data_IF_780434691328
#
_entry.id   IF_780434691328
#
_cell.length_a   1.000
_cell.length_b   1.000
_cell.length_c   1.000
_cell.angle_alpha   90.00
_cell.angle_beta   90.00
_cell.angle_gamma   90.00
#
_symmetry.space_group_name_H-M   'P 1'
#
loop_
_entity.id
_entity.type
_entity.pdbx_description
1 polymer ?
#
# COMPACT_ATOMS: atom_id res chain seq x y z
N UNK A 1 26.18 21.10 8.04
CA UNK A 1 26.41 20.08 7.90
C UNK A 1 24.81 19.18 7.72
N UNK A 2 24.67 19.29 6.31
CA UNK A 2 23.40 18.67 6.11
C UNK A 2 23.43 17.18 5.97
N UNK A 3 23.00 16.51 6.85
CA UNK A 3 22.74 15.23 7.48
C UNK A 3 22.54 14.92 5.58
N UNK A 4 22.79 14.30 4.88
CA UNK A 4 22.65 13.36 3.80
C UNK A 4 21.57 12.52 4.34
N UNK A 5 20.41 12.79 4.03
CA UNK A 5 19.13 11.82 4.30
C UNK A 5 18.94 10.76 3.34
N UNK A 6 19.18 9.36 3.45
CA UNK A 6 19.30 8.52 2.75
C UNK A 6 17.97 8.12 2.01
N UNK A 7 18.09 8.69 0.95
CA UNK A 7 16.69 8.49 0.42
C UNK A 7 16.59 7.34 -0.37
N UNK A 8 15.09 7.13 0.64
CA UNK A 8 14.57 5.98 0.27
C UNK A 8 14.36 5.38 -1.20
N UNK A 9 15.18 4.16 -1.27
CA UNK A 9 15.11 3.66 -2.63
C UNK A 9 14.23 2.66 -3.38
N UNK A 10 14.14 2.06 -2.19
CA UNK A 10 13.22 0.60 -2.70
C UNK A 10 11.60 0.66 -2.04
N UNK A 11 11.18 -0.54 -3.42
CA UNK A 11 9.11 -0.16 -2.96
C UNK A 11 9.37 -1.76 -2.80
N UNK A 12 8.58 -2.26 -1.26
CA UNK A 12 8.18 -3.82 -1.25
C UNK A 12 6.69 -3.23 -1.58
N UNK A 13 6.37 -4.19 -2.46
CA UNK A 13 4.87 -4.91 -2.66
C UNK A 13 4.32 -5.86 -2.32
N UNK A 14 3.20 -5.82 -1.21
CA UNK A 14 2.46 -7.27 -0.90
C UNK A 14 1.82 -7.44 -1.85
N UNK A 15 1.74 -8.48 -2.70
CA UNK A 15 1.24 -9.76 -4.12
C UNK A 15 1.01 -11.19 -2.93
N UNK A 16 0.77 -11.69 -2.40
CA UNK A 16 0.60 -12.64 -1.97
C UNK A 16 -0.46 -13.46 -1.14
N UNK A 17 -1.59 -12.50 -0.72
CA UNK A 17 -3.03 -12.67 -0.63
C UNK A 17 -3.89 -13.59 -1.99
N UNK A 18 -4.84 -14.72 -1.23
CA UNK A 18 -5.77 -15.32 -1.74
C UNK A 18 -6.75 -14.11 -2.88
N UNK A 19 -6.80 -12.93 -1.88
CA UNK A 19 -8.05 -12.40 -2.45
C UNK A 19 -9.50 -12.72 -2.50
N UNK A 20 -10.08 -13.58 -1.10
CA UNK A 20 -10.97 -14.78 -1.40
C UNK A 20 -12.20 -13.37 -1.94
N UNK A 21 -12.46 -12.29 -1.08
CA UNK A 21 -13.87 -11.48 -1.51
C UNK A 21 -13.59 -10.87 -3.29
N UNK A 22 -12.53 -11.33 -3.68
CA UNK A 22 -13.12 -10.80 -5.70
C UNK A 22 -12.67 -12.20 -6.26
N UNK A 23 -12.60 -13.67 -5.62
CA UNK A 23 -12.25 -14.64 -5.84
C UNK A 23 -13.42 -15.00 -7.55
N UNK A 24 -14.73 -14.83 -6.87
CA UNK A 24 -15.38 -14.53 -7.34
C UNK A 24 -16.02 -14.26 -8.95
N UNK A 25 -14.56 -13.22 -9.12
CA UNK A 25 -14.94 -12.88 -10.56
C UNK A 25 -13.64 -12.84 -11.01
N UNK A 26 -12.82 -13.66 -10.65
CA UNK A 26 -11.33 -13.86 -10.82
C UNK A 26 -11.37 -15.62 -11.41
N UNK A 27 -12.74 -16.29 -10.72
CA UNK A 27 -13.29 -17.70 -10.89
C UNK A 27 -11.65 -18.06 -10.03
N UNK A 28 -11.39 -17.69 -9.14
CA UNK A 28 -10.14 -18.34 -8.46
C UNK A 28 -8.33 -19.03 -9.22
N UNK A 29 -8.62 -17.99 -10.47
CA UNK A 29 -7.50 -18.14 -11.62
C UNK A 29 -6.70 -17.13 -12.11
N UNK A 30 -6.75 -15.89 -11.41
CA UNK A 30 -5.94 -14.96 -11.38
C UNK A 30 -5.71 -13.87 -9.90
N UNK A 31 -4.49 -14.18 -9.55
CA UNK A 31 -4.25 -13.66 -8.69
C UNK A 31 -4.55 -11.82 -8.71
N UNK A 32 -5.15 -11.52 -7.24
CA UNK A 32 -5.85 -10.15 -7.15
C UNK A 32 -4.82 -9.40 -7.56
N UNK A 33 -3.42 -8.92 -7.47
CA UNK A 33 -2.43 -7.88 -8.05
C UNK A 33 -2.42 -8.05 -9.94
N UNK A 34 -3.15 -9.10 -10.31
CA UNK A 34 -3.05 -9.43 -11.62
C UNK A 34 -4.36 -8.73 -12.01
N UNK A 35 -5.71 -8.31 -11.03
CA UNK A 35 -6.67 -8.02 -11.64
C UNK A 35 -6.57 -6.84 -12.38
N UNK A 36 -7.05 -6.64 -13.78
CA UNK A 36 -7.00 -5.45 -14.44
C UNK A 36 -7.94 -3.77 -14.20
N UNK A 37 -7.79 -2.39 -14.69
CA UNK A 37 -8.16 -1.76 -14.87
C UNK A 37 -7.85 -0.72 -16.04
N UNK A 38 -9.12 -0.80 -16.61
CA UNK A 38 -8.73 -0.36 -17.70
C UNK A 38 -7.90 -1.42 -18.88
N UNK A 39 -7.61 -2.64 -18.76
CA UNK A 39 -6.70 -3.15 -19.66
C UNK A 39 -5.14 -3.31 -18.60
N UNK A 40 -4.86 -2.46 -17.92
CA UNK A 40 -3.85 -2.61 -17.19
C UNK A 40 -3.68 -3.56 -15.75
N UNK A 41 -2.87 -4.62 -15.45
CA UNK A 41 -2.82 -5.18 -13.99
C UNK A 41 -2.60 -4.10 -13.06
N UNK A 42 -3.73 -4.10 -11.66
CA UNK A 42 -3.35 -3.15 -10.17
C UNK A 42 -1.93 -2.98 -10.39
N UNK A 43 -0.99 -3.91 -10.35
CA UNK A 43 0.51 -4.35 -9.63
C UNK A 43 1.07 -3.11 -10.81
N UNK A 44 0.82 -2.97 -11.71
CA UNK A 44 1.40 -2.23 -12.62
C UNK A 44 1.18 -0.97 -12.38
N UNK A 45 -0.40 -0.44 -12.18
CA UNK A 45 -0.66 0.73 -11.62
C UNK A 45 -0.45 1.69 -10.85
N UNK A 46 -0.15 0.60 -9.56
CA UNK A 46 1.18 0.73 -7.78
C UNK A 46 1.87 1.46 -8.62
N UNK A 47 3.39 0.21 -9.76
CA UNK A 47 4.15 0.57 -9.50
C UNK A 47 4.29 1.94 -10.07
N UNK A 48 3.44 2.23 -10.90
CA UNK A 48 3.32 3.66 -11.70
C UNK A 48 2.96 4.74 -11.20
N UNK A 49 2.41 4.53 -9.73
CA UNK A 49 2.47 5.66 -8.55
C UNK A 49 4.25 5.87 -8.40
N UNK A 50 4.61 4.84 -8.28
CA UNK A 50 6.10 4.85 -7.79
C UNK A 50 6.91 5.36 -8.75
N UNK A 51 7.27 5.08 -9.58
CA UNK A 51 8.28 5.24 -10.83
C UNK A 51 7.74 6.89 -11.41
N UNK A 52 6.83 7.66 -11.49
CA UNK A 52 6.36 8.72 -11.73
C UNK A 52 6.94 9.57 -10.72
N UNK A 53 7.27 9.36 -9.32
CA UNK A 53 7.77 10.04 -8.53
C UNK A 53 9.16 9.55 -8.44
N UNK A 54 9.80 9.14 -9.04
CA UNK A 54 11.07 9.22 -9.16
C UNK A 54 11.78 7.75 -8.58
N UNK A 55 10.41 6.56 -7.90
CA UNK A 55 11.31 5.45 -7.16
C UNK A 55 11.03 4.13 -7.85
N UNK A 56 12.26 3.68 -8.14
CA UNK A 56 12.58 2.71 -9.60
C UNK A 56 13.17 1.62 -9.03
N UNK A 57 12.98 1.05 -7.84
CA UNK A 57 13.60 -0.61 -7.27
C UNK A 57 12.57 -1.26 -7.03
N UNK A 58 11.53 -2.22 -6.85
CA UNK A 58 10.65 -3.00 -6.64
C UNK A 58 10.86 -4.54 -6.01
N UNK A 59 10.10 -4.69 -5.18
CA UNK A 59 10.43 -5.72 -4.14
C UNK A 59 8.80 -6.39 -4.12
N UNK A 60 8.41 -7.34 -4.96
CA UNK A 60 7.18 -8.10 -5.09
C UNK A 60 7.08 -9.43 -4.14
N UNK A 61 6.47 -8.92 -2.73
CA UNK A 61 6.68 -10.23 -2.14
C UNK A 61 5.35 -10.99 -2.71
N UNK A 62 5.05 -12.14 -3.73
CA UNK A 62 4.17 -13.05 -4.09
C UNK A 62 4.57 -14.49 -3.15
N UNK A 63 3.13 -14.75 -3.55
CA UNK A 63 2.03 -15.93 -2.80
C UNK A 63 1.39 -16.84 -3.44
N UNK A 64 0.44 -16.37 -2.94
CA UNK A 64 -1.30 -17.09 -3.97
C UNK A 64 -0.68 -16.89 -5.77
N UNK A 65 -0.65 -18.04 -6.37
CA UNK A 65 -0.25 -18.08 -8.00
C UNK A 65 0.80 -17.30 -7.89
N UNK A 66 2.23 -17.36 -7.68
CA UNK A 66 3.13 -16.63 -7.29
C UNK A 66 3.96 -16.61 -9.21
N UNK A 67 3.60 -17.89 -9.57
CA UNK A 67 4.00 -18.29 -11.22
C UNK A 67 3.79 -16.99 -12.28
N UNK A 68 2.19 -16.53 -12.03
CA UNK A 68 1.61 -15.87 -12.80
C UNK A 68 2.06 -14.29 -12.53
N UNK A 69 2.31 -14.51 -11.47
CA UNK A 69 2.92 -12.83 -11.04
C UNK A 69 4.56 -12.85 -11.47
N UNK A 70 5.38 -13.84 -11.05
CA UNK A 70 6.94 -13.82 -12.04
C UNK A 70 7.10 -13.67 -13.57
N UNK A 71 6.32 -14.74 -13.95
CA UNK A 71 6.27 -14.49 -15.88
C UNK A 71 5.67 -13.32 -15.98
N UNK A 72 4.67 -12.82 -14.98
CA UNK A 72 4.50 -11.02 -15.62
C UNK A 72 5.90 -9.83 -15.49
N UNK A 73 5.95 -10.33 -14.21
CA UNK A 73 7.63 -9.23 -13.56
C UNK A 73 8.57 -9.82 -14.37
N UNK A 74 8.86 -11.07 -15.13
CA UNK A 74 10.08 -11.18 -16.77
C UNK A 74 9.43 -10.24 -17.56
N UNK A 75 8.38 -10.22 -18.13
CA UNK A 75 7.70 -9.48 -19.12
C UNK A 75 7.66 -8.47 -19.26
N UNK A 76 7.82 -7.74 -17.87
CA UNK A 76 7.36 -6.18 -17.20
C UNK A 76 9.40 -5.71 -17.33
N UNK A 77 9.98 -6.70 -16.56
CA UNK A 77 11.72 -5.86 -17.05
C UNK A 77 11.93 -5.82 -18.51
N UNK A 78 11.80 -6.86 -19.16
CA UNK A 78 11.98 -6.61 -20.56
C UNK A 78 11.29 -5.38 -21.66
N UNK A 79 10.51 -4.74 -20.83
CA UNK A 79 9.68 -3.99 -21.58
C UNK A 79 10.68 -2.57 -21.02
N UNK A 80 11.55 -2.40 -20.29
CA UNK A 80 12.41 -1.35 -19.64
C UNK A 80 11.53 0.05 -18.67
N UNK A 81 10.25 -0.46 -18.54
CA UNK A 81 9.30 0.88 -18.60
C UNK A 81 9.44 1.78 -17.13
N UNK A 82 10.56 2.48 -17.00
CA UNK A 82 11.00 2.98 -16.09
C UNK A 82 10.99 2.82 -14.70
N UNK A 83 11.32 1.57 -15.07
CA UNK A 83 11.61 0.31 -13.41
C UNK A 83 13.27 0.05 -13.77
N UNK A 84 14.40 0.58 -12.60
CA UNK A 84 15.52 -0.15 -12.77
C UNK A 84 15.65 -1.49 -12.18
N UNK A 85 14.89 -1.95 -11.08
CA UNK A 85 15.01 -3.57 -10.93
C UNK A 85 13.76 -4.06 -10.10
N UNK A 86 13.18 -4.88 -10.92
CA UNK A 86 11.74 -5.78 -10.87
C UNK A 86 12.14 -6.93 -9.76
N UNK A 87 12.06 -7.17 -8.53
CA UNK A 87 12.22 -8.38 -8.04
C UNK A 87 11.12 -9.29 -7.72
N UNK A 88 10.92 -10.72 -8.20
CA UNK A 88 9.60 -11.30 -7.33
C UNK A 88 10.13 -12.03 -6.99
N UNK A 89 9.42 -12.21 -5.40
CA UNK A 89 10.20 -13.22 -4.51
C UNK A 89 8.73 -13.49 -4.11
N UNK A 90 8.84 -15.45 -4.19
CA UNK A 90 8.05 -16.42 -3.39
C UNK A 90 8.29 -16.44 -1.83
N UNK A 91 7.63 -15.35 -1.65
CA UNK A 91 7.16 -15.38 0.23
C UNK A 91 6.15 -15.93 0.77
N UNK A 92 5.71 -17.50 -0.15
CA UNK A 92 4.86 -18.20 0.43
C UNK A 92 3.37 -18.18 0.55
N UNK A 93 2.69 -19.37 -0.06
CA UNK A 93 1.12 -19.04 0.10
C UNK A 93 0.75 -18.60 1.21
N UNK A 94 0.90 -19.44 2.16
CA UNK A 94 0.32 -19.11 3.72
C UNK A 94 0.67 -18.09 4.28
N UNK A 95 1.96 -16.95 3.97
CA UNK A 95 2.59 -16.39 4.68
C UNK A 95 1.81 -15.21 5.10
N UNK A 96 1.22 -14.64 5.94
CA UNK A 96 1.09 -13.17 6.54
C UNK A 96 1.78 -12.24 6.15
N UNK A 97 1.64 -11.04 6.30
CA UNK A 97 2.00 -9.33 5.91
C UNK A 97 3.27 -9.52 6.69
N UNK A 98 3.13 -9.86 8.34
CA UNK A 98 4.61 -9.36 8.55
C UNK A 98 5.46 -10.65 8.39
N UNK A 99 5.21 -11.74 8.09
CA UNK A 99 5.88 -13.34 7.77
C UNK A 99 6.63 -13.09 6.49
N UNK A 100 6.12 -12.38 5.35
CA UNK A 100 6.63 -11.45 4.13
C UNK A 100 7.46 -10.92 4.16
N UNK A 101 7.59 -9.90 5.12
CA UNK A 101 8.80 -8.97 5.48
C UNK A 101 9.95 -9.37 6.18
N UNK A 102 9.35 -10.48 7.31
CA UNK A 102 10.87 -11.42 7.65
C UNK A 102 11.74 -12.11 6.50
N UNK A 103 11.07 -12.52 5.60
CA UNK A 103 10.69 -13.46 4.73
C UNK A 103 11.97 -12.24 3.33
N UNK A 104 11.89 -11.27 4.15
CA UNK A 104 11.96 -10.30 2.37
C UNK A 104 13.71 -9.31 3.60
N UNK A 105 13.94 -9.67 5.02
CA UNK A 105 15.46 -8.92 5.58
C UNK A 105 16.34 -9.03 4.86
N UNK A 106 16.82 -10.49 4.13
CA UNK A 106 17.88 -10.42 3.45
C UNK A 106 18.11 -9.24 1.84
N UNK A 107 17.08 -8.85 1.78
CA UNK A 107 17.40 -7.54 0.86
C UNK A 107 17.31 -6.18 1.32
N UNK A 108 17.93 -6.20 2.45
CA UNK A 108 17.78 -4.59 3.29
C UNK A 108 19.31 -4.21 4.16
N UNK A 109 20.10 -3.54 4.00
CA UNK A 109 21.04 -3.20 4.76
C UNK A 109 20.52 -2.97 6.11
N UNK A 110 20.94 -2.62 6.94
CA UNK A 110 20.87 -2.27 8.53
C UNK A 110 20.31 -0.54 8.65
N UNK A 111 19.16 -0.82 8.82
CA UNK A 111 18.58 0.88 8.97
C UNK A 111 18.34 1.80 7.61
N UNK A 112 18.16 0.78 6.71
CA UNK A 112 18.02 0.98 5.38
C UNK A 112 16.54 1.42 5.55
N UNK A 113 15.43 2.76 4.86
CA UNK A 113 14.32 2.60 4.43
C UNK A 113 13.77 2.24 3.25
N UNK A 114 12.13 1.86 3.58
CA UNK A 114 11.85 1.16 2.29
C UNK A 114 10.47 1.89 2.24
N UNK A 115 9.63 1.95 1.13
CA UNK A 115 8.67 1.98 0.73
C UNK A 115 7.84 0.91 0.96
N UNK A 116 6.65 0.45 1.93
CA UNK A 116 5.96 -1.10 1.71
C UNK A 116 4.26 -0.79 1.06
N UNK A 117 4.06 -1.23 0.65
CA UNK A 117 2.36 -0.76 0.14
C UNK A 117 1.38 -2.54 -0.16
N UNK A 118 0.45 -2.31 -0.07
CA UNK A 118 -0.25 -3.22 -0.59
C UNK A 118 -0.45 -3.15 -1.82
N UNK A 119 -0.78 -4.46 -2.76
CA UNK A 119 -0.93 -4.79 -3.98
C UNK A 119 -2.78 -4.74 -4.35
N UNK A 120 -3.01 -3.37 -4.12
CA UNK A 120 -4.61 -3.59 -4.43
C UNK A 120 -5.12 -2.04 -3.76
N UNK A 121 -4.00 -1.03 -3.92
CA UNK A 121 -4.65 0.12 -3.41
C UNK A 121 -4.16 1.33 -4.04
N UNK A 122 -5.08 2.04 -4.98
CA UNK A 122 -4.77 2.91 -5.89
C UNK A 122 -4.60 4.38 -5.05
N UNK A 123 -3.82 5.45 -5.70
CA UNK A 123 -4.36 7.02 -5.16
C UNK A 123 -3.01 7.76 -5.59
N UNK A 124 -3.15 9.35 -6.02
CA UNK A 124 -2.46 10.25 -5.54
C UNK A 124 -1.72 10.76 -4.58
N UNK A 125 -1.38 9.57 -3.66
CA UNK A 125 -0.16 9.66 -2.82
C UNK A 125 1.17 10.54 -3.09
N UNK A 126 1.29 11.34 -2.50
CA UNK A 126 2.56 12.12 -2.68
C UNK A 126 3.69 11.91 -1.65
N UNK A 127 4.41 10.59 -2.27
CA UNK A 127 5.52 9.93 -1.84
C UNK A 127 6.89 10.54 -1.46
N UNK A 128 6.91 11.39 -1.83
CA UNK A 128 7.97 12.74 -1.23
C UNK A 128 7.42 13.24 -0.11
N UNK A 129 6.24 13.62 0.07
CA UNK A 129 5.71 13.71 1.18
C UNK A 129 5.79 13.08 2.23
N UNK A 130 5.28 12.17 2.26
CA UNK A 130 5.41 10.91 2.90
C UNK A 130 6.71 10.46 3.73
N UNK A 131 8.21 11.13 2.99
CA UNK A 131 9.11 10.84 3.32
C UNK A 131 9.58 11.40 3.82
N UNK A 132 9.71 13.10 3.56
CA UNK A 132 10.15 14.18 4.53
C UNK A 132 9.30 14.50 5.59
N UNK A 133 7.82 13.57 6.11
CA UNK A 133 7.09 13.74 6.88
C UNK A 133 7.99 12.28 8.19
N UNK A 134 8.17 11.46 7.51
CA UNK A 134 8.81 10.60 8.09
C UNK A 134 9.95 10.98 8.80
N UNK A 135 10.90 11.54 7.70
CA UNK A 135 12.11 12.31 8.45
C UNK A 135 11.74 13.03 9.47
N UNK A 136 10.58 14.05 9.62
CA UNK A 136 10.56 14.88 10.20
C UNK A 136 10.50 14.32 11.85
N UNK A 137 9.52 13.37 11.54
CA UNK A 137 8.91 12.51 13.21
C UNK A 137 10.23 11.87 13.49
N UNK A 138 11.03 11.28 13.21
CA UNK A 138 12.60 10.76 13.12
C UNK A 138 13.12 11.43 13.99
N UNK A 139 13.56 13.03 13.39
CA UNK A 139 14.45 13.79 13.99
C UNK A 139 13.69 14.67 15.46
N UNK A 140 12.55 14.32 15.01
CA UNK A 140 11.52 14.74 16.88
C UNK A 140 11.30 14.56 17.72
N UNK A 141 12.63 13.53 18.18
CA UNK A 141 13.44 12.88 19.56
C UNK A 141 12.27 11.52 19.47
N UNK A 142 11.59 11.12 18.48
CA UNK A 142 10.55 9.58 18.49
C UNK A 142 11.71 8.94 17.38
N UNK A 143 11.98 7.75 18.20
CA UNK A 143 12.22 6.74 17.44
C UNK A 143 11.39 6.13 16.38
N UNK A 144 11.02 7.34 15.23
CA UNK A 144 9.81 6.63 14.53
C UNK A 144 10.36 5.24 13.45
N UNK A 145 9.40 4.39 13.51
CA UNK A 145 9.98 2.75 12.53
C UNK A 145 9.46 2.93 11.35
N UNK A 146 7.81 3.07 11.40
CA UNK A 146 7.14 2.99 10.70
C UNK A 146 6.47 4.57 9.91
N UNK A 147 5.97 4.85 9.11
CA UNK A 147 4.92 5.91 8.66
C UNK A 147 3.64 5.85 7.85
N UNK A 148 2.61 5.47 8.41
CA UNK A 148 1.54 5.62 6.79
C UNK A 148 1.06 6.45 7.06
N UNK A 149 0.05 6.07 5.71
CA UNK A 149 -0.76 7.27 4.91
C UNK A 149 -2.00 6.85 5.60
N UNK A 150 -2.67 7.98 6.04
CA UNK A 150 -3.90 7.91 6.81
C UNK A 150 -5.05 8.76 5.84
N UNK A 151 -5.74 8.04 5.11
CA UNK A 151 -6.91 8.80 4.69
C UNK A 151 -8.18 8.41 5.03
N UNK A 152 -9.17 9.36 4.81
CA UNK A 152 -10.19 9.10 5.03
C UNK A 152 -11.41 7.98 4.15
N UNK A 153 -12.25 7.14 5.08
CA UNK A 153 -12.82 6.18 4.81
C UNK A 153 -13.35 6.29 3.32
N UNK A 154 -13.81 5.27 2.47
CA UNK A 154 -14.76 6.49 1.37
C UNK A 154 -16.32 5.90 1.71
N UNK A 155 -17.30 6.71 1.96
CA UNK A 155 -18.78 6.82 2.56
C UNK A 155 -19.28 5.31 2.09
N UNK A 156 -19.42 4.85 2.65
CA UNK A 156 -20.60 3.94 2.05
C UNK A 156 -21.51 3.78 2.25
N UNK A 157 -22.33 4.71 3.42
CA UNK A 157 -23.95 4.59 3.31
C UNK A 157 -23.83 6.78 4.44
N UNK A 158 -25.24 6.96 3.90
CA UNK A 158 -25.73 7.69 4.51
C UNK A 158 -25.96 7.92 5.84
N UNK A 159 -24.84 9.59 6.57
CA UNK A 159 -25.30 9.66 7.99
C UNK A 159 -26.16 10.58 8.18
N UNK A 160 -27.01 10.24 9.59
CA UNK A 160 -27.64 10.80 9.76
C UNK A 160 -27.33 11.33 11.24
N UNK A 161 -27.47 12.63 11.83
CA UNK A 161 -27.73 13.19 12.44
C UNK A 161 -29.37 13.57 13.41
N UNK A 162 -29.19 12.89 14.78
CA UNK A 162 -30.70 12.48 15.29
C UNK A 162 -30.92 13.51 16.20
N UNK A 163 -32.16 14.35 16.56
CA UNK A 163 -32.53 14.81 17.93
C UNK A 163 -33.41 14.90 18.12
N UNK A 164 -34.22 14.14 19.35
CA UNK A 164 -35.44 13.63 19.85
C UNK A 164 -36.39 12.82 18.79
N UNK A 165 -35.64 11.78 18.46
CA UNK A 165 -36.37 10.77 17.02
C UNK A 165 -36.39 12.00 15.53
N UNK A 166 -36.35 12.64 15.34
CA UNK A 166 -35.79 13.28 13.98
C UNK A 166 -34.85 12.98 13.34
N UNK A 167 -34.86 13.16 11.87
CA UNK A 167 -33.58 13.45 11.39
C UNK A 167 -33.48 15.29 11.29
N UNK A 168 -32.40 15.56 12.16
CA UNK A 168 -32.06 16.93 12.05
C UNK A 168 -30.81 17.39 11.02
N UNK A 169 -29.98 16.36 10.17
CA UNK A 169 -29.39 15.77 9.29
C UNK A 169 -29.47 14.78 8.36
N UNK A 170 -29.63 14.87 6.80
CA UNK A 170 -28.98 13.50 6.32
C UNK A 170 -28.09 13.75 4.99
N UNK A 171 -26.80 13.30 5.35
CA UNK A 171 -25.65 13.40 4.51
C UNK A 171 -25.82 11.87 3.88
N UNK A 172 -26.15 12.04 2.51
CA UNK A 172 -25.69 11.04 1.71
C UNK A 172 -24.31 11.10 1.27
N UNK A 173 -23.46 9.66 1.38
CA UNK A 173 -22.21 9.78 1.36
C UNK A 173 -21.36 10.62 1.44
N UNK A 174 -21.41 11.37 2.75
CA UNK A 174 -20.69 12.35 3.24
C UNK A 174 -19.26 11.56 3.80
N UNK A 175 -18.01 11.75 3.67
CA UNK A 175 -16.84 11.18 4.64
C UNK A 175 -17.04 11.95 5.83
N UNK A 176 -16.78 10.33 6.72
CA UNK A 176 -16.40 11.03 8.11
C UNK A 176 -15.62 11.67 8.79
N UNK A 177 -15.33 13.48 8.77
CA UNK A 177 -14.54 13.82 8.94
C UNK A 177 -13.85 13.59 9.93
N UNK A 178 -14.04 12.76 11.37
CA UNK A 178 -13.05 12.45 11.78
C UNK A 178 -12.93 11.39 12.62
N UNK A 179 -12.52 10.59 11.21
CA UNK A 179 -12.08 8.91 10.94
C UNK A 179 -11.07 8.81 10.27
N UNK A 180 -10.16 8.07 10.63
CA UNK A 180 -9.06 7.81 9.69
C UNK A 180 -8.95 6.54 9.88
N UNK A 181 -8.54 5.96 8.11
CA UNK A 181 -8.37 4.10 8.58
C UNK A 181 -6.61 4.57 7.69
N UNK A 182 -6.08 3.01 7.76
CA UNK A 182 -5.34 2.85 7.13
C UNK A 182 -5.10 3.08 5.51
N UNK A 183 -4.40 3.36 5.00
CA UNK A 183 -4.20 3.51 3.31
C UNK A 183 -3.39 3.07 2.76
N UNK A 184 -2.57 2.04 3.42
CA UNK A 184 -1.85 1.07 3.02
C UNK A 184 -0.43 1.73 2.15
N UNK A 185 0.36 2.63 2.02
CA UNK A 185 1.44 3.57 2.09
C UNK A 185 2.00 3.66 2.90
N UNK A 186 3.51 3.19 3.19
CA UNK A 186 4.48 3.49 4.17
C UNK A 186 5.23 3.87 4.39
N UNK A 187 6.50 4.48 4.85
CA UNK A 187 7.83 4.29 4.64
C UNK A 187 8.06 3.37 6.34
N UNK A 188 9.03 2.69 5.85
CA UNK A 188 9.51 1.25 6.68
C UNK A 188 11.06 1.37 7.10
N UNK A 189 11.42 1.37 8.15
CA UNK A 189 13.05 1.30 8.47
C UNK A 189 13.14 0.26 8.64
N UNK A 190 13.95 -0.76 8.41
CA UNK A 190 14.55 -1.99 7.79
C UNK A 190 14.81 -2.85 9.73
N UNK A 191 15.16 -2.05 10.53
CA UNK A 191 15.40 -2.17 11.95
C UNK A 191 14.48 -2.84 12.68
N UNK A 192 13.05 -2.59 12.05
CA UNK A 192 11.66 -3.08 12.27
C UNK A 192 11.65 -4.97 11.91
N UNK A 193 12.37 -5.31 10.93
CA UNK A 193 12.50 -6.43 10.48
C UNK A 193 13.50 -7.60 11.63
N UNK A 194 14.55 -7.22 12.22
CA UNK A 194 14.81 -7.49 13.09
C UNK A 194 13.72 -8.28 14.29
N UNK A 195 12.77 -7.02 14.18
CA UNK A 195 11.93 -7.65 15.43
C UNK A 195 11.13 -8.32 15.53
N UNK A 196 10.94 -8.67 14.31
CA UNK A 196 10.18 -9.86 13.41
C UNK A 196 10.78 -11.45 14.24
N UNK A 197 10.09 -12.24 15.01
CA UNK A 197 10.42 -13.61 15.34
C UNK A 197 9.86 -14.82 15.09
N UNK A 198 8.58 -13.97 14.04
CA UNK A 198 7.66 -15.56 14.08
C UNK A 198 7.36 -15.06 12.66
N UNK A 199 7.37 -16.38 12.04
CA UNK A 199 6.68 -16.01 9.96
C UNK A 199 4.78 -15.63 10.01
N UNK A 200 4.15 -16.49 11.11
CA UNK A 200 2.94 -15.99 11.09
C UNK A 200 2.46 -14.96 11.36
N UNK A 201 3.36 -13.81 11.99
CA UNK A 201 3.07 -12.29 12.74
C UNK A 201 2.14 -11.96 11.45
N UNK A 202 1.12 -10.81 11.45
CA UNK A 202 0.24 -10.02 10.70
C UNK A 202 1.04 -8.41 10.82
N UNK A 203 1.17 -7.75 9.47
CA UNK A 203 2.07 -6.57 10.35
C UNK A 203 0.89 -5.78 10.66
N UNK A 204 -0.37 -6.06 10.06
CA UNK A 204 -1.74 -4.92 10.31
C UNK A 204 -2.34 -5.31 12.40
N UNK A 205 -2.12 -6.83 12.30
CA UNK A 205 -2.67 -6.60 13.55
C UNK A 205 -1.70 -6.50 14.57
N UNK A 206 -0.36 -7.49 14.63
CA UNK A 206 0.31 -7.93 14.91
C UNK A 206 1.56 -6.36 15.50
N UNK A 207 2.14 -6.20 14.23
CA UNK A 207 3.51 -4.81 14.16
C UNK A 207 3.12 -3.81 14.30
N UNK A 208 1.81 -3.04 13.85
CA UNK A 208 1.51 -1.68 13.40
C UNK A 208 0.60 -1.40 15.09
N UNK A 209 -0.15 -2.57 15.76
CA UNK A 209 -0.89 -2.23 17.01
C UNK A 209 0.39 -1.75 17.89
N UNK A 210 1.57 -2.48 18.43
CA UNK A 210 2.70 -2.41 19.23
C UNK A 210 3.88 -1.54 18.71
N UNK A 211 3.66 -1.35 18.24
CA UNK A 211 4.66 0.37 17.25
C UNK A 211 3.48 1.60 17.24
N UNK A 212 2.45 1.24 17.58
CA UNK A 212 1.41 2.70 18.23
C UNK A 212 1.82 3.00 19.95
N UNK A 213 2.07 1.60 20.43
CA UNK A 213 1.89 1.52 21.31
C UNK A 213 3.23 1.82 22.17
N UNK A 214 4.18 1.98 21.48
CA UNK A 214 5.75 2.51 21.29
C UNK A 214 6.03 3.82 21.21
N UNK A 215 4.43 4.49 20.67
CA UNK A 215 5.28 5.89 19.84
C UNK A 215 6.52 5.47 18.43
N UNK A 216 6.29 4.58 18.14
CA UNK A 216 7.00 4.14 16.78
C UNK A 216 6.74 4.13 15.45
N UNK A 217 4.99 4.25 15.44
CA UNK A 217 3.80 4.25 14.31
C UNK A 217 3.60 6.09 14.10
N UNK A 218 4.07 6.68 13.13
CA UNK A 218 3.61 7.66 12.43
C UNK A 218 2.44 7.31 11.57
N UNK A 219 1.45 9.06 11.41
CA UNK A 219 0.66 8.74 10.04
C UNK A 219 0.69 9.96 9.67
N UNK A 220 0.59 10.10 8.50
CA UNK A 220 0.77 11.60 7.48
C UNK A 220 -0.55 11.57 6.66
N UNK A 221 -1.37 12.35 6.90
CA UNK A 221 -2.14 12.66 6.43
C UNK A 221 -2.40 12.94 4.94
N UNK A 222 -3.61 12.22 4.00
CA UNK A 222 -3.66 12.37 2.81
C UNK A 222 -5.00 12.98 2.31
N UNK A 223 -5.51 13.87 1.78
CA UNK A 223 -6.76 14.35 1.52
C UNK A 223 -7.02 13.78 0.07
N UNK A 224 -6.54 13.86 -0.84
CA UNK A 224 -6.32 13.43 -2.37
C UNK A 224 -7.39 11.80 -2.48
N UNK A 225 -7.11 11.86 -3.68
CA UNK A 225 -7.57 10.26 -3.92
C UNK A 225 -7.06 9.24 -3.27
N UNK A 226 -7.90 8.25 -3.13
CA UNK A 226 -7.84 7.04 -2.68
C UNK A 226 -8.85 6.03 -2.70
N UNK A 227 -8.82 4.62 -2.93
CA UNK A 227 -9.20 3.47 -3.90
C UNK A 227 -8.92 2.11 -3.37
N UNK A 228 -9.58 1.06 -2.83
CA UNK A 228 -9.00 0.03 -2.29
C UNK A 228 -9.58 -0.84 -3.65
N UNK A 229 -9.26 -2.16 -3.81
CA UNK A 229 -9.58 -3.12 -4.88
C UNK A 229 -10.29 -4.16 -3.93
N UNK A 230 -11.46 -3.98 -2.98
CA UNK A 230 -11.38 -5.25 -2.22
C UNK A 230 -12.53 -6.33 -2.62
N UNK A 231 -13.49 -5.51 -3.38
CA UNK A 231 -14.45 -6.37 -3.80
C UNK A 231 -14.80 -6.23 -5.04
N UNK A 232 -15.96 -7.16 -5.81
CA UNK A 232 -16.62 -6.19 -7.03
C UNK A 232 -16.70 -4.86 -7.62
N UNK A 233 -17.15 -4.36 -6.16
CA UNK A 233 -17.87 -2.85 -6.36
C UNK A 233 -16.75 -2.01 -6.29
N UNK A 234 -15.82 -2.59 -6.00
CA UNK A 234 -14.69 -1.34 -5.80
C UNK A 234 -13.55 -1.47 -7.09
N UNK A 235 -13.66 -2.67 -7.25
CA UNK A 235 -13.07 -2.73 -8.74
C UNK A 235 -13.77 -1.89 -10.33
N UNK A 236 -15.48 -2.13 -10.17
CA UNK A 236 -15.93 -1.16 -11.02
C UNK A 236 -15.94 -0.19 -10.92
N UNK A 237 -15.64 0.66 -9.51
CA UNK A 237 -15.24 1.63 -9.55
C UNK A 237 -14.39 2.01 -9.90
N UNK A 238 -13.29 1.34 -9.52
CA UNK A 238 -11.99 1.71 -10.27
C UNK A 238 -11.66 1.98 -11.44
N UNK A 239 -12.63 0.74 -12.68
CA UNK A 239 -12.43 1.10 -13.82
C UNK A 239 -13.82 2.35 -14.40
N UNK A 240 -14.46 2.93 -13.68
CA UNK A 240 -15.29 3.86 -13.94
C UNK A 240 -14.47 5.26 -13.80
N UNK A 241 -13.66 5.13 -12.61
CA UNK A 241 -12.90 6.61 -12.49
C UNK A 241 -11.55 6.46 -13.26
N UNK A 242 -11.13 4.86 -13.64
CA UNK A 242 -9.89 4.98 -14.98
C UNK A 242 -10.21 5.61 -16.29
N UNK A 243 -11.93 5.53 -17.07
CA UNK A 243 -12.77 5.78 -18.08
C UNK A 243 -12.44 7.97 -17.51
N UNK A 244 -13.46 8.58 -16.33
CA UNK A 244 -12.88 9.54 -16.13
C UNK A 244 -11.54 10.14 -15.65
N UNK A 245 -10.47 9.50 -15.94
CA UNK A 245 -9.08 10.06 -15.82
C UNK A 245 -8.56 10.76 -14.62
N UNK A 246 -9.22 9.80 -13.22
CA UNK A 246 -8.80 10.15 -11.76
C UNK A 246 -7.27 10.42 -11.39
N UNK A 247 -6.81 11.20 -10.52
CA UNK A 247 -5.39 11.83 -10.50
C UNK A 247 -4.14 10.72 -10.36
N UNK A 248 -4.44 9.28 -9.93
CA UNK A 248 -3.35 8.41 -10.35
C UNK A 248 -3.03 8.31 -11.55
N UNK A 249 -3.92 8.47 -12.86
CA UNK A 249 -3.67 8.65 -14.28
C UNK A 249 -2.95 9.99 -14.78
N UNK A 250 -2.55 10.67 -14.29
CA UNK A 250 -1.74 11.96 -14.51
C UNK A 250 -0.48 12.04 -14.84
N UNK A 251 -0.77 12.58 -16.01
CA UNK A 251 1.04 12.33 -16.82
C UNK A 251 1.06 10.81 -17.33
N UNK A 252 -0.49 10.62 -18.60
CA UNK A 252 -0.10 9.53 -19.43
C UNK A 252 -0.38 10.60 -20.92
#
# INVERSE_FOLDING_TARGET
>A
MVNQIDSVRKVVIFAGGKGTRLQEETKGLIPKPMVTIGGIPILELIINIYTKQGYREFIIAAGFKHEIIREWGERYNQRAAGVENLTIVNTGLETPTGGRLLRLANHFDEGERFFLTYGDGLGNINLPKLEVFHNMLCQSQKDTWVTLTAVHPPARFGVLELQSGYVTRFAEKRQIDNAYINGGFYIVDSKLLDTIRNESVRFEFDILPNLAEQNKLGACIHNGYWQMMDTPRNRRQLERDYKAGKPWLEGR
#
